data_IF_139966354023
#
_entry.id   IF_139966354023
#
_cell.length_a   1.000
_cell.length_b   1.000
_cell.length_c   1.000
_cell.angle_alpha   90.00
_cell.angle_beta   90.00
_cell.angle_gamma   90.00
#
_symmetry.space_group_name_H-M   'P 1'
#
loop_
_entity.id
_entity.type
_entity.pdbx_description
1 polymer ?
#
# COMPACT_ATOMS: atom_id res chain seq x y z
N UNK A 1 18.49 -4.42 8.67
CA UNK A 1 17.48 -5.24 9.04
C UNK A 1 16.70 -4.43 9.01
N UNK A 2 15.31 -4.21 8.35
CA UNK A 2 13.86 -3.69 8.38
C UNK A 2 13.43 -4.40 9.76
N UNK A 3 13.15 -3.25 10.10
CA UNK A 3 12.73 -4.19 12.09
C UNK A 3 10.76 -3.67 11.63
N UNK A 4 10.39 -2.93 10.51
CA UNK A 4 8.94 -2.32 10.69
C UNK A 4 8.32 -2.30 9.31
N UNK A 5 7.31 -2.63 8.99
CA UNK A 5 7.01 -2.71 7.42
C UNK A 5 7.08 -1.31 7.26
N UNK A 6 6.72 -0.35 8.14
CA UNK A 6 6.58 1.18 7.62
C UNK A 6 8.25 1.43 6.98
N UNK A 7 9.56 0.61 6.84
CA UNK A 7 10.24 0.97 6.20
C UNK A 7 10.54 0.08 5.18
N UNK A 8 9.59 -0.39 4.55
CA UNK A 8 9.27 -1.12 3.28
C UNK A 8 8.99 0.36 2.45
N UNK A 9 9.79 0.68 1.18
CA UNK A 9 9.49 1.15 0.10
C UNK A 9 8.18 1.13 -0.11
N UNK A 10 7.82 -0.19 -0.57
CA UNK A 10 6.34 -0.57 -0.90
C UNK A 10 5.63 -0.14 -0.07
N UNK A 11 5.41 -0.31 0.85
CA UNK A 11 4.53 0.53 1.51
C UNK A 11 4.13 1.78 2.10
N UNK A 12 5.58 2.28 1.67
CA UNK A 12 5.30 4.03 1.94
C UNK A 12 4.79 4.76 0.43
N UNK A 13 5.35 3.64 -0.61
CA UNK A 13 4.23 4.14 -1.58
C UNK A 13 3.01 3.76 -1.91
N UNK A 14 2.58 2.99 -1.42
CA UNK A 14 1.10 2.39 -1.18
C UNK A 14 0.85 3.68 -0.04
N UNK A 15 0.85 4.20 0.71
CA UNK A 15 0.73 5.32 1.77
C UNK A 15 0.77 6.58 0.90
N UNK A 16 1.71 6.89 0.18
CA UNK A 16 1.44 7.92 -1.13
C UNK A 16 0.77 8.00 -1.84
N UNK A 17 0.07 6.42 -2.46
CA UNK A 17 -0.93 6.29 -3.73
C UNK A 17 -2.75 6.26 -2.53
N UNK A 18 -2.84 5.84 -1.17
CA UNK A 18 -4.01 5.82 -0.34
C UNK A 18 -4.05 7.86 -0.45
N UNK A 19 -3.27 8.24 -0.19
CA UNK A 19 -3.34 9.99 0.36
C UNK A 19 -4.04 10.53 -0.73
N UNK A 20 -2.87 9.86 -2.28
CA UNK A 20 -3.66 10.23 -3.91
C UNK A 20 -4.91 9.71 -3.89
N UNK A 21 -5.70 9.10 -3.66
CA UNK A 21 -6.96 8.14 -3.58
C UNK A 21 -8.00 9.48 -2.75
N UNK A 22 -7.48 9.48 -1.94
CA UNK A 22 -8.36 10.02 -0.84
C UNK A 22 -8.54 11.85 -1.59
N UNK A 23 -7.56 12.04 -2.24
CA UNK A 23 -7.53 13.76 -2.60
C UNK A 23 -8.38 13.97 -3.87
N UNK A 24 -8.24 12.75 -5.19
CA UNK A 24 -8.99 12.69 -6.02
C UNK A 24 -10.55 12.55 -5.86
N UNK A 25 -10.70 11.10 -4.91
CA UNK A 25 -11.89 10.78 -4.74
C UNK A 25 -12.83 11.72 -3.87
N UNK A 26 -12.48 12.59 -3.02
CA UNK A 26 -13.02 13.58 -2.21
C UNK A 26 -13.39 15.05 -2.97
N UNK A 27 -12.98 15.00 -4.69
CA UNK A 27 -13.17 16.13 -5.37
C UNK A 27 -14.70 16.08 -5.52
N UNK A 28 -15.63 17.53 -5.31
CA UNK A 28 -16.95 17.48 -5.30
C UNK A 28 -17.58 16.58 -6.51
N UNK A 29 -17.01 16.56 -7.84
CA UNK A 29 -17.48 15.57 -9.07
C UNK A 29 -17.44 14.58 -8.47
N UNK A 30 -16.27 13.38 -7.84
CA UNK A 30 -15.82 12.24 -7.70
C UNK A 30 -16.89 11.89 -6.30
N UNK A 31 -16.68 12.68 -5.41
CA UNK A 31 -17.60 12.60 -4.28
C UNK A 31 -19.10 12.63 -3.95
N UNK A 32 -19.84 12.34 -4.79
CA UNK A 32 -21.31 11.98 -5.10
C UNK A 32 -21.43 10.58 -5.64
N UNK A 33 -19.97 10.27 -5.91
CA UNK A 33 -20.28 8.73 -6.29
C UNK A 33 -20.31 7.84 -5.50
N UNK A 34 -21.19 7.88 -4.47
CA UNK A 34 -20.46 6.90 -2.92
C UNK A 34 -20.07 5.49 -3.24
N UNK A 35 -20.66 5.13 -4.00
CA UNK A 35 -20.33 3.39 -4.45
C UNK A 35 -18.77 3.59 -5.11
N UNK A 36 -18.82 4.35 -6.09
CA UNK A 36 -16.90 4.52 -6.91
C UNK A 36 -16.53 4.61 -5.89
N UNK A 37 -16.24 5.46 -4.83
CA UNK A 37 -15.63 6.30 -3.82
C UNK A 37 -15.18 5.53 -3.41
N UNK A 38 -16.36 4.55 -2.87
CA UNK A 38 -15.60 3.91 -1.71
C UNK A 38 -15.03 2.42 -1.73
N UNK A 39 -15.40 2.21 -3.31
CA UNK A 39 -14.95 0.82 -3.50
C UNK A 39 -13.21 1.32 -3.50
N UNK A 40 -12.95 2.09 -4.14
CA UNK A 40 -11.60 2.84 -5.03
C UNK A 40 -10.54 2.87 -3.49
N UNK A 41 -11.46 3.67 -2.48
CA UNK A 41 -10.34 4.16 -1.44
C UNK A 41 -10.58 2.58 -0.21
N UNK A 42 -11.10 1.94 -0.81
CA UNK A 42 -11.24 0.32 0.20
C UNK A 42 -10.08 -0.25 -0.51
N UNK A 43 -10.16 -0.39 -1.81
CA UNK A 43 -9.09 -1.01 -2.54
C UNK A 43 -7.63 -1.04 -2.20
N UNK A 44 -7.51 0.91 -2.29
CA UNK A 44 -5.97 1.15 -1.46
C UNK A 44 -5.86 1.15 -0.25
N UNK A 45 -6.49 1.24 0.41
CA UNK A 45 -6.11 1.22 1.78
C UNK A 45 -5.76 -0.64 1.49
N UNK A 46 -6.44 -1.79 1.32
CA UNK A 46 -6.14 -3.04 1.17
C UNK A 46 -4.76 -3.34 0.78
N UNK A 47 -4.10 -2.32 -0.52
CA UNK A 47 -2.93 -2.77 -0.96
C UNK A 47 -1.73 -2.59 0.50
N UNK A 48 -1.89 -1.31 1.30
CA UNK A 48 -1.22 -0.65 2.18
C UNK A 48 -1.42 -1.93 3.10
N UNK A 49 -2.68 -2.10 3.39
CA UNK A 49 -2.90 -3.51 4.64
C UNK A 49 -1.84 -4.60 4.03
N UNK A 50 -2.12 -5.32 3.02
CA UNK A 50 -1.76 -6.52 2.66
C UNK A 50 -0.67 -6.63 2.67
N UNK A 51 0.62 -5.63 2.47
CA UNK A 51 1.84 -5.05 2.44
C UNK A 51 2.67 -5.47 4.12
N UNK A 52 1.76 -4.74 5.42
CA UNK A 52 1.89 -4.40 6.55
C UNK A 52 1.62 -6.12 6.42
N UNK A 53 0.47 -6.68 6.60
CA UNK A 53 0.21 -8.44 7.15
C UNK A 53 1.41 -8.95 6.43
N UNK A 54 2.04 -9.19 5.09
CA UNK A 54 2.53 -9.85 4.14
C UNK A 54 3.85 -9.70 5.15
N UNK A 55 4.36 -8.73 5.51
CA UNK A 55 5.40 -8.13 6.35
C UNK A 55 5.53 -8.97 7.73
N UNK A 56 4.31 -8.59 8.50
CA UNK A 56 4.71 -9.65 9.85
C UNK A 56 4.22 -10.99 10.08
N UNK A 57 3.76 -11.60 8.45
CA UNK A 57 3.50 -13.21 8.44
C UNK A 57 4.91 -13.57 7.87
N UNK A 58 5.64 -12.86 6.85
CA UNK A 58 6.90 -13.26 6.27
C UNK A 58 8.18 -13.31 7.28
N UNK A 59 8.47 -13.98 8.39
CA UNK A 59 9.44 -13.63 9.41
C UNK A 59 10.35 -14.47 9.14
N UNK A 60 11.14 -13.82 7.97
CA UNK A 60 12.56 -13.67 7.80
C UNK A 60 12.90 -14.13 6.40
N UNK A 61 12.79 -15.40 6.16
CA UNK A 61 13.06 -15.52 4.65
C UNK A 61 12.86 -15.18 3.46
N UNK A 62 11.50 -15.48 2.74
CA UNK A 62 10.95 -15.09 1.84
C UNK A 62 10.73 -13.76 1.57
N UNK A 63 10.65 -13.15 2.51
CA UNK A 63 10.66 -11.25 2.36
C UNK A 63 12.24 -10.98 1.85
N UNK A 64 13.28 -11.40 2.71
CA UNK A 64 14.38 -11.29 2.03
C UNK A 64 14.91 -11.55 0.70
N UNK A 65 14.05 -12.36 -0.17
CA UNK A 65 14.04 -12.91 -1.16
C UNK A 65 13.68 -12.26 -2.30
N UNK A 66 12.53 -11.42 -2.00
CA UNK A 66 11.83 -10.40 -2.63
C UNK A 66 12.73 -8.75 -2.51
N UNK A 67 13.37 -8.74 -1.52
CA UNK A 67 13.71 -7.46 -1.55
C UNK A 67 15.17 -7.56 -2.18
N UNK A 68 16.16 -8.67 -2.42
CA UNK A 68 17.08 -9.54 -3.21
C UNK A 68 17.03 -8.96 -4.97
N UNK A 69 15.89 -9.41 -5.55
CA UNK A 69 15.33 -9.87 -6.88
C UNK A 69 15.38 -8.29 -7.04
N UNK A 70 14.65 -7.30 -5.96
CA UNK A 70 14.33 -6.03 -6.86
C UNK A 70 15.82 -5.45 -6.81
N UNK A 71 16.61 -5.50 -6.41
CA UNK A 71 18.28 -4.78 -6.84
C UNK A 71 18.40 -5.07 -8.16
N UNK A 72 18.40 -4.00 -9.29
CA UNK A 72 18.71 -3.58 -10.29
C UNK A 72 20.39 -4.41 -10.45
N UNK A 73 20.31 -4.87 -11.46
CA UNK A 73 21.82 -5.24 -12.28
C UNK A 73 21.59 -4.07 -12.90
#
# INVERSE_FOLDING_TARGET
MISKFEELIAWQKSRELVTAIYKVTNRKEFSRDFGLRDQIQRAAVSIMSNIAEGFERGSSSEFHQFIVIAKPS
#
